data_IF_564382723135
#
_entry.id   IF_564382723135
#
_cell.length_a   1.000
_cell.length_b   1.000
_cell.length_c   1.000
_cell.angle_alpha   90.00
_cell.angle_beta   90.00
_cell.angle_gamma   90.00
#
_symmetry.space_group_name_H-M   'P 1'
#
loop_
_entity.id
_entity.type
_entity.pdbx_description
1 polymer ?
#
# COMPACT_ATOMS: atom_id res chain seq x y z
N UNK A 1 -2.34 6.50 -0.95
CA UNK A 1 -1.49 5.33 -2.03
C UNK A 1 -0.91 6.29 -3.56
N UNK A 2 -1.39 7.03 -4.36
CA UNK A 2 -0.73 7.28 -5.28
C UNK A 2 0.49 8.07 -4.86
N UNK A 3 0.65 9.06 -3.90
CA UNK A 3 0.88 9.99 -3.48
C UNK A 3 2.70 9.33 -2.72
N UNK A 4 2.36 8.34 -1.94
CA UNK A 4 3.48 7.59 -1.45
C UNK A 4 4.38 7.02 -2.83
N UNK A 5 3.59 6.61 -3.66
CA UNK A 5 4.54 5.87 -4.91
C UNK A 5 5.11 6.77 -5.28
N UNK A 6 4.53 8.12 -6.34
CA UNK A 6 5.47 9.07 -6.74
C UNK A 6 6.24 9.41 -5.44
N UNK A 7 6.79 8.92 -4.33
CA UNK A 7 7.74 9.76 -3.54
C UNK A 7 8.81 8.17 -3.58
N UNK A 8 8.74 7.39 -4.10
CA UNK A 8 9.60 6.16 -4.45
C UNK A 8 9.62 5.23 -2.83
N UNK A 9 8.48 5.65 -2.39
CA UNK A 9 8.34 4.37 -1.23
C UNK A 9 7.23 3.22 -1.53
N UNK A 10 7.50 2.12 -1.08
CA UNK A 10 6.94 0.83 -1.35
C UNK A 10 5.48 1.16 -0.56
N UNK A 11 4.68 1.10 -1.87
CA UNK A 11 3.03 1.01 -1.51
C UNK A 11 2.41 -0.82 -1.89
N UNK A 12 2.37 -0.94 -0.90
CA UNK A 12 1.19 -2.31 -1.23
C UNK A 12 -0.52 -2.26 -1.35
N UNK A 13 -1.17 -2.95 -2.22
CA UNK A 13 -2.07 -3.06 -2.12
C UNK A 13 -3.03 -4.18 -2.66
N UNK A 14 -4.23 -4.07 -1.68
CA UNK A 14 -5.29 -5.68 -1.88
C UNK A 14 -6.46 -5.21 -3.22
N UNK A 15 -6.31 -6.29 -3.75
CA UNK A 15 -7.97 -5.82 -4.76
C UNK A 15 -8.78 -6.59 -3.94
N UNK A 16 -10.10 -5.64 -3.58
CA UNK A 16 -10.86 -6.16 -2.77
C UNK A 16 -11.99 -7.36 -3.54
N UNK A 17 -11.99 -7.01 -4.57
CA UNK A 17 -12.89 -7.80 -5.49
C UNK A 17 -12.53 -8.94 -6.04
N UNK A 18 -10.84 -9.27 -6.13
CA UNK A 18 -10.04 -9.83 -6.39
C UNK A 18 -9.29 -10.88 -5.13
N UNK A 19 -9.86 -10.22 -4.05
CA UNK A 19 -8.96 -10.88 -3.17
C UNK A 19 -7.30 -11.10 -3.21
N UNK A 20 -6.62 -10.76 -4.46
CA UNK A 20 -5.69 -10.36 -4.42
C UNK A 20 -4.43 -9.40 -3.96
N UNK A 21 -3.55 -9.55 -3.31
CA UNK A 21 -2.66 -8.67 -3.11
C UNK A 21 -1.02 -8.42 -4.29
N UNK A 22 -1.02 -7.10 -3.93
CA UNK A 22 0.33 -6.72 -4.81
C UNK A 22 1.11 -5.33 -4.82
N UNK A 23 2.03 -5.00 -5.48
CA UNK A 23 2.93 -4.19 -5.02
C UNK A 23 3.12 -3.12 -6.24
N UNK A 24 2.35 -2.10 -5.50
CA UNK A 24 1.94 -0.66 -6.97
C UNK A 24 3.61 -0.35 -7.53
N UNK A 25 3.81 -0.52 -9.10
CA UNK A 25 4.51 -0.21 -9.82
C UNK A 25 4.54 1.18 -10.51
N UNK A 26 2.87 1.50 -10.67
CA UNK A 26 2.94 2.49 -11.66
C UNK A 26 1.34 3.28 -10.79
N UNK A 27 1.19 4.34 -10.99
CA UNK A 27 -0.20 5.25 -10.65
C UNK A 27 -0.86 6.01 -12.20
N UNK A 28 -2.30 5.47 -12.62
CA UNK A 28 -2.95 6.39 -13.44
C UNK A 28 -3.70 7.35 -12.84
N UNK A 29 -4.51 7.86 -13.58
CA UNK A 29 -5.87 9.06 -13.03
C UNK A 29 -6.47 7.72 -12.51
N UNK A 30 -7.16 6.77 -12.61
CA UNK A 30 -8.12 6.11 -11.94
C UNK A 30 -7.71 4.85 -11.62
N UNK A 31 -6.52 4.44 -12.19
CA UNK A 31 -6.53 2.90 -12.23
C UNK A 31 -4.94 2.62 -11.65
N UNK A 32 -4.23 1.94 -11.15
CA UNK A 32 -2.91 1.55 -10.70
C UNK A 32 -2.62 -0.31 -11.50
N UNK A 33 -1.03 -0.04 -11.38
CA UNK A 33 -0.60 -0.44 -12.29
C UNK A 33 0.33 -1.48 -11.05
N UNK A 34 0.16 -2.82 -10.56
CA UNK A 34 0.14 -3.46 -9.14
C UNK A 34 1.11 -4.80 -10.09
N UNK A 35 2.39 -4.75 -9.18
CA UNK A 35 2.44 -6.32 -9.99
C UNK A 35 2.70 -7.18 -8.76
N UNK A 36 2.12 -8.61 -9.35
CA UNK A 36 1.37 -9.72 -9.05
C UNK A 36 2.26 -10.79 -8.90
N UNK A 37 3.56 -11.39 -8.21
CA UNK A 37 4.02 -12.15 -8.54
C UNK A 37 4.74 -12.23 -9.51
N UNK A 38 5.20 -10.82 -10.14
CA UNK A 38 6.17 -10.45 -11.31
C UNK A 38 5.72 -10.42 -12.44
N UNK A 39 4.05 -10.29 -12.28
CA UNK A 39 3.07 -9.79 -13.54
C UNK A 39 2.60 -8.27 -13.30
N UNK A 40 2.45 -7.74 -13.76
CA UNK A 40 2.15 -6.39 -13.82
C UNK A 40 0.53 -6.31 -14.48
N UNK A 41 -0.17 -6.06 -13.45
CA UNK A 41 -1.65 -5.70 -13.54
C UNK A 41 -2.65 -4.68 -13.24
N UNK A 42 -3.51 -3.99 -13.68
CA UNK A 42 -4.06 -2.73 -13.91
C UNK A 42 -5.86 -3.12 -13.10
N UNK A 43 -5.56 -2.29 -12.04
CA UNK A 43 -6.01 -2.13 -10.86
C UNK A 43 -7.33 -0.86 -10.78
N UNK A 44 -8.53 -0.75 -10.67
CA UNK A 44 -9.57 0.04 -10.36
C UNK A 44 -8.85 0.71 -8.63
N UNK A 45 -8.66 2.07 -9.15
CA UNK A 45 -8.09 2.79 -7.58
C UNK A 45 -9.39 2.28 -6.66
N UNK A 46 -10.66 2.18 -6.47
CA UNK A 46 -12.05 2.11 -5.89
C UNK A 46 -11.86 0.82 -5.49
N UNK A 47 -10.98 -0.01 -5.86
CA UNK A 47 -11.26 -1.37 -5.72
C UNK A 47 -10.26 -1.94 -5.02
N UNK A 48 -9.31 -1.08 -4.57
CA UNK A 48 -8.22 -1.48 -3.79
C UNK A 48 -8.00 -0.92 -2.73
N UNK A 49 -7.53 -1.53 -1.43
CA UNK A 49 -7.08 -1.29 -0.10
C UNK A 49 -5.47 -0.82 -0.11
N UNK A 50 -4.82 -0.10 0.40
CA UNK A 50 -4.04 0.44 0.77
C UNK A 50 -3.52 -0.71 2.19
N UNK A 51 -1.93 -1.27 2.06
CA UNK A 51 -1.13 -1.88 2.59
C UNK A 51 -0.06 -1.44 2.99
N UNK A 52 0.47 -1.14 4.08
CA UNK A 52 1.98 -0.81 4.55
C UNK A 52 2.90 -2.15 4.95
N UNK A 53 4.00 -2.34 4.10
CA UNK A 53 4.67 -3.64 4.12
C UNK A 53 4.37 -5.43 4.00
N UNK A 54 2.92 -4.93 3.38
CA UNK A 54 1.92 -6.45 3.12
C UNK A 54 1.37 -6.12 4.35
N UNK A 55 0.89 -5.55 5.23
CA UNK A 55 0.06 -5.29 6.46
C UNK A 55 -1.11 -4.91 6.47
N UNK A 56 -2.27 -4.94 6.77
CA UNK A 56 -3.46 -4.08 6.53
C UNK A 56 -3.10 -2.86 7.67
N UNK A 57 -3.13 -1.54 7.52
CA UNK A 57 -3.11 -0.73 8.33
C UNK A 57 -4.18 -0.43 9.13
N UNK A 58 -4.26 -0.40 10.24
CA UNK A 58 -4.84 0.48 11.04
C UNK A 58 -4.70 1.53 11.70
N UNK A 59 -5.20 1.87 11.16
CA UNK A 59 -5.05 3.83 11.45
C UNK A 59 -5.44 3.93 12.73
N UNK A 60 -6.64 3.26 12.92
CA UNK A 60 -6.95 3.94 14.81
C UNK A 60 -6.05 3.00 15.64
N UNK A 61 -5.13 2.59 15.46
CA UNK A 61 -4.20 1.72 16.29
C UNK A 61 -2.78 2.56 16.11
N UNK A 62 -2.33 2.86 15.23
CA UNK A 62 -1.34 3.90 15.24
C UNK A 62 -1.39 5.00 15.68
N UNK A 63 -2.53 5.25 15.47
CA UNK A 63 -3.09 6.95 16.47
C UNK A 63 -2.75 6.58 18.13
N UNK A 64 -2.76 5.68 18.98
CA UNK A 64 -2.67 5.11 20.08
C UNK A 64 -1.19 5.41 20.78
N UNK A 65 -0.19 4.88 19.64
CA UNK A 65 1.15 4.53 20.05
C UNK A 65 1.79 4.77 19.11
N UNK A 66 2.24 6.76 18.75
CA UNK A 66 3.01 7.24 18.26
C UNK A 66 4.13 7.24 18.63
N UNK A 67 4.93 6.68 19.46
CA UNK A 67 6.32 6.41 20.10
C UNK A 67 6.75 5.09 20.46
N UNK A 68 6.57 4.13 19.97
CA UNK A 68 6.80 2.92 20.26
C UNK A 68 7.69 1.96 19.34
N UNK A 69 8.12 3.25 18.07
CA UNK A 69 9.25 2.74 16.88
C UNK A 69 10.60 4.30 17.10
N UNK A 70 10.24 4.28 17.90
CA UNK A 70 11.27 5.87 17.99
C UNK A 70 12.44 5.05 18.97
N UNK A 71 13.12 3.71 18.83
CA UNK A 71 14.28 2.85 19.31
C UNK A 71 15.50 4.33 18.86
N UNK A 72 15.43 5.21 18.71
CA UNK A 72 16.69 5.80 19.56
C UNK A 72 17.19 6.30 20.55
N UNK A 73 17.53 4.85 21.30
CA UNK A 73 18.22 5.21 22.59
C UNK A 73 19.65 4.81 22.55
N UNK A 74 20.62 5.63 22.18
CA UNK A 74 21.96 5.88 22.57
C UNK A 74 22.59 4.55 23.92
#
# INVERSE_FOLDING_TARGET
>A
MCTLASEGRLTWVENTTLHETGRVTACGADTLTVDVGGKNEDWHMRDCRELTHGYKVNYEEVLKHPHEFDTHRD
#
